data_IF_463676768445
#
_entry.id   IF_463676768445
#
_cell.length_a   1.000
_cell.length_b   1.000
_cell.length_c   1.000
_cell.angle_alpha   90.00
_cell.angle_beta   90.00
_cell.angle_gamma   90.00
#
_symmetry.space_group_name_H-M   'P 1'
#
loop_
_entity.id
_entity.type
_entity.pdbx_description
1 polymer ?
#
# COMPACT_ATOMS: atom_id res chain seq x y z
N UNK A 1 21.93 -3.32 64.89
CA UNK A 1 22.97 -3.59 65.01
C UNK A 1 23.77 -2.87 63.35
N UNK A 2 25.38 -2.90 63.33
CA UNK A 2 25.59 -2.65 62.29
C UNK A 2 25.69 -3.38 60.94
N UNK A 3 25.28 -4.96 61.11
CA UNK A 3 24.83 -5.72 60.37
C UNK A 3 23.25 -5.38 59.74
N UNK A 4 22.97 -5.38 60.57
CA UNK A 4 21.52 -4.44 60.19
C UNK A 4 21.31 -3.55 59.08
N UNK A 5 22.12 -2.63 59.23
CA UNK A 5 22.09 -1.35 58.69
C UNK A 5 22.96 -1.64 57.08
N UNK A 6 24.05 -2.51 57.28
CA UNK A 6 24.50 -2.58 56.04
C UNK A 6 23.82 -3.85 55.02
N UNK A 7 22.93 -4.74 55.26
CA UNK A 7 22.14 -5.47 54.87
C UNK A 7 21.23 -4.85 54.00
N UNK A 8 20.27 -3.88 55.19
CA UNK A 8 19.44 -2.87 54.22
C UNK A 8 19.76 -1.98 53.21
N UNK A 9 21.05 -1.63 53.60
CA UNK A 9 21.80 -0.42 52.58
C UNK A 9 22.44 -1.72 51.44
N UNK A 10 22.44 -2.54 51.54
CA UNK A 10 22.96 -3.51 50.06
C UNK A 10 21.92 -4.19 49.55
N UNK A 11 20.61 -4.41 49.97
CA UNK A 11 19.25 -4.74 49.18
C UNK A 11 19.10 -3.45 49.37
N UNK A 12 19.15 -2.63 49.18
CA UNK A 12 18.57 -1.38 48.74
C UNK A 12 19.52 -0.95 47.26
N UNK A 13 20.87 -0.82 47.26
CA UNK A 13 21.69 -0.90 46.25
C UNK A 13 21.15 -1.89 45.47
N UNK A 14 20.90 -2.85 45.68
CA UNK A 14 20.78 -4.31 44.93
C UNK A 14 19.03 -4.47 44.15
N UNK A 15 18.54 -3.81 44.56
CA UNK A 15 17.18 -3.29 44.20
C UNK A 15 17.31 -2.18 43.10
N UNK A 16 18.11 -1.09 43.35
CA UNK A 16 18.33 0.00 42.38
C UNK A 16 19.18 -0.21 41.27
N UNK A 17 19.93 -1.55 41.06
CA UNK A 17 20.67 -1.72 39.90
C UNK A 17 20.15 -2.89 39.60
N UNK A 18 19.25 -3.70 39.95
CA UNK A 18 18.29 -4.82 39.26
C UNK A 18 17.01 -3.69 37.97
N UNK A 19 16.40 -2.46 38.81
CA UNK A 19 16.09 -1.59 38.21
C UNK A 19 16.22 -0.88 37.25
N UNK A 20 17.62 -0.32 36.88
CA UNK A 20 18.58 -0.09 36.20
C UNK A 20 18.94 -1.03 35.01
N UNK A 21 19.19 -2.29 35.29
CA UNK A 21 18.88 -3.12 34.04
C UNK A 21 17.84 -3.46 33.65
N UNK A 22 16.56 -3.71 34.40
CA UNK A 22 15.52 -3.82 33.91
C UNK A 22 15.36 -2.44 32.92
N UNK A 23 15.07 -1.36 32.89
CA UNK A 23 14.83 -0.35 32.39
C UNK A 23 15.97 -0.38 30.88
N UNK A 24 17.34 -0.78 31.11
CA UNK A 24 18.31 -0.91 29.76
C UNK A 24 17.86 -1.40 29.25
N UNK A 25 17.27 -3.22 29.70
CA UNK A 25 16.78 -4.18 28.56
C UNK A 25 15.36 -3.21 27.97
N UNK A 26 14.42 -3.19 28.40
CA UNK A 26 13.04 -2.56 28.00
C UNK A 26 13.73 -1.64 26.81
N UNK A 27 14.51 -0.71 27.21
CA UNK A 27 14.79 0.44 26.36
C UNK A 27 15.46 0.00 24.88
N UNK A 28 16.62 -1.00 25.40
CA UNK A 28 17.13 -2.14 23.99
C UNK A 28 16.29 -2.48 23.14
N UNK A 29 15.54 -3.56 23.72
CA UNK A 29 14.57 -3.79 22.75
C UNK A 29 13.59 -2.83 22.09
N UNK A 30 13.11 -1.84 22.63
CA UNK A 30 12.01 -0.42 22.27
C UNK A 30 12.23 0.13 21.34
N UNK A 31 14.16 0.08 21.36
CA UNK A 31 14.96 0.49 20.14
C UNK A 31 15.41 -0.49 18.94
N UNK A 32 15.21 -1.39 19.22
CA UNK A 32 15.66 -2.40 18.62
C UNK A 32 14.34 -2.74 17.36
N UNK A 33 12.94 -2.64 18.52
CA UNK A 33 11.60 -2.76 17.64
C UNK A 33 11.05 -1.69 17.07
N UNK A 34 11.63 -0.04 17.23
CA UNK A 34 11.47 0.98 16.47
C UNK A 34 12.31 0.95 14.84
N UNK A 35 13.47 0.20 15.06
CA UNK A 35 14.63 0.13 13.98
C UNK A 35 13.86 -0.87 13.50
N UNK A 36 13.25 -2.17 13.78
CA UNK A 36 12.63 -3.00 12.71
C UNK A 36 11.50 -2.41 12.27
N UNK A 37 10.66 -1.33 13.09
CA UNK A 37 9.48 -0.93 12.59
C UNK A 37 9.30 -0.03 11.28
N UNK A 38 10.26 0.79 11.29
CA UNK A 38 10.61 1.89 10.31
C UNK A 38 11.31 1.39 9.41
N UNK A 39 11.93 0.43 9.33
CA UNK A 39 12.61 0.04 8.30
C UNK A 39 12.20 -1.38 7.79
N UNK A 40 12.41 -2.54 8.12
CA UNK A 40 12.45 -3.81 7.62
C UNK A 40 10.74 -4.22 7.44
N UNK A 41 10.17 -4.00 8.57
CA UNK A 41 8.28 -3.76 8.56
C UNK A 41 8.02 -3.04 7.71
N UNK A 42 8.38 -2.11 7.44
CA UNK A 42 7.73 -0.64 6.34
C UNK A 42 7.82 -1.51 4.94
N UNK A 43 8.80 -2.13 4.65
CA UNK A 43 9.32 -2.26 3.54
C UNK A 43 8.25 -4.01 3.19
N UNK A 44 7.62 -4.69 4.21
CA UNK A 44 7.38 -6.03 4.50
C UNK A 44 6.01 -5.60 4.08
N UNK A 45 5.42 -4.74 4.39
CA UNK A 45 3.59 -3.75 4.31
C UNK A 45 3.49 -2.85 3.27
N UNK A 46 4.18 -2.19 2.99
CA UNK A 46 4.50 -1.62 1.77
C UNK A 46 3.74 -2.37 0.25
N UNK A 47 3.47 -3.62 0.22
CA UNK A 47 3.18 -4.20 -0.82
C UNK A 47 1.65 -4.17 -0.43
N UNK A 48 1.45 -4.59 0.84
CA UNK A 48 -0.15 -4.77 1.46
C UNK A 48 -0.82 -3.46 1.44
N UNK A 49 0.10 -2.43 1.56
CA UNK A 49 -0.62 -0.88 2.00
C UNK A 49 -0.90 -0.17 0.78
N UNK A 50 0.00 -1.20 -0.71
CA UNK A 50 0.02 -0.69 -2.24
C UNK A 50 0.54 0.94 -2.09
N UNK A 51 1.62 0.70 -1.58
CA UNK A 51 2.01 1.89 -1.74
C UNK A 51 2.53 2.77 -3.09
N UNK A 52 2.39 3.82 -3.41
CA UNK A 52 2.11 4.32 -4.74
C UNK A 52 1.11 3.99 -6.12
N UNK A 53 -0.01 3.74 -4.83
CA UNK A 53 -0.98 3.27 -5.75
C UNK A 53 -1.99 4.70 -6.04
N UNK A 54 -2.04 5.02 -4.88
CA UNK A 54 -2.84 6.90 -5.48
C UNK A 54 -1.82 7.65 -6.35
N UNK A 55 -0.49 7.71 -6.00
CA UNK A 55 -0.27 8.40 -6.99
C UNK A 55 -0.41 7.78 -8.61
N UNK A 56 -0.32 6.44 -8.86
CA UNK A 56 -0.39 6.37 -9.98
C UNK A 56 -1.68 6.34 -10.67
N UNK A 57 -2.91 6.03 -9.56
CA UNK A 57 -4.24 6.26 -10.06
C UNK A 57 -4.13 8.00 -10.71
N UNK A 58 -3.83 8.80 -9.97
CA UNK A 58 -4.05 10.01 -10.15
C UNK A 58 -2.76 10.32 -11.47
N UNK A 59 -1.67 9.88 -11.92
CA UNK A 59 -0.76 10.01 -13.20
C UNK A 59 -1.62 9.73 -14.15
N UNK A 60 -2.69 8.53 -14.12
CA UNK A 60 -3.12 7.78 -14.82
C UNK A 60 -4.45 8.30 -15.51
N UNK A 61 -5.20 9.29 -14.66
CA UNK A 61 -6.34 10.05 -14.72
C UNK A 61 -5.82 11.70 -15.35
N UNK A 62 -4.37 12.06 -15.08
CA UNK A 62 -4.17 13.20 -15.85
C UNK A 62 -3.74 12.97 -16.76
N UNK A 63 -3.07 12.01 -17.48
CA UNK A 63 -3.21 11.34 -19.10
C UNK A 63 -3.89 11.01 -19.74
N UNK A 64 -5.06 10.35 -19.26
CA UNK A 64 -6.74 9.96 -19.66
C UNK A 64 -6.96 11.45 -20.21
N UNK A 65 -7.24 12.34 -19.08
CA UNK A 65 -7.78 13.74 -19.03
C UNK A 65 -7.52 14.29 -20.02
N UNK A 66 -5.99 14.24 -20.76
CA UNK A 66 -5.43 14.82 -22.08
C UNK A 66 -5.55 13.94 -23.39
N UNK A 67 -5.51 12.80 -23.19
CA UNK A 67 -6.04 11.79 -24.60
C UNK A 67 -6.61 10.98 -24.95
N UNK A 68 -7.67 11.14 -23.41
CA UNK A 68 -9.60 10.74 -23.48
C UNK A 68 -9.17 9.29 -24.18
N UNK A 69 -8.05 8.40 -23.52
CA UNK A 69 -7.86 7.18 -23.62
C UNK A 69 -8.87 6.36 -21.84
N UNK A 70 -9.16 5.50 -21.96
CA UNK A 70 -9.68 4.50 -21.30
C UNK A 70 -8.55 4.26 -20.27
N UNK A 71 -8.67 4.54 -18.77
CA UNK A 71 -8.36 3.69 -18.35
C UNK A 71 -8.31 2.43 -17.82
N UNK A 72 -7.40 1.31 -17.69
CA UNK A 72 -7.71 0.08 -16.81
C UNK A 72 -6.77 -0.80 -16.11
N UNK A 73 -7.24 -1.22 -15.35
CA UNK A 73 -6.83 -1.73 -13.69
C UNK A 73 -7.01 -2.90 -13.28
N UNK A 74 -5.84 -3.82 -13.11
CA UNK A 74 -6.15 -5.31 -12.35
C UNK A 74 -6.57 -5.32 -11.25
N UNK A 75 -7.63 -6.32 -10.88
CA UNK A 75 -7.70 -6.25 -9.12
C UNK A 75 -6.17 -6.35 -7.98
N UNK A 76 -5.32 -6.04 -8.49
CA UNK A 76 -3.99 -5.63 -7.58
C UNK A 76 -4.01 -4.33 -7.17
N UNK A 77 -4.92 -3.31 -7.40
CA UNK A 77 -4.97 -2.16 -6.86
C UNK A 77 -7.02 -2.56 -6.30
N UNK A 78 -6.99 -2.48 -4.91
CA UNK A 78 -8.32 -2.97 -4.27
C UNK A 78 -9.43 -1.81 -5.04
N UNK A 79 -10.67 -2.47 -5.50
CA UNK A 79 -11.64 -1.29 -6.14
C UNK A 79 -11.84 -0.12 -5.23
N UNK A 80 -11.91 -0.15 -3.94
CA UNK A 80 -12.54 0.65 -2.95
C UNK A 80 -11.53 2.11 -2.64
N UNK A 81 -9.55 1.74 -3.33
CA UNK A 81 -8.55 2.71 -2.78
C UNK A 81 -8.46 3.22 -4.44
N UNK A 82 -9.33 2.44 -5.66
CA UNK A 82 -9.48 3.30 -6.87
C UNK A 82 -10.38 3.97 -6.72
N UNK A 83 -11.73 4.07 -6.31
CA UNK A 83 -12.95 5.16 -6.02
C UNK A 83 -12.30 5.96 -5.32
N UNK A 84 -11.26 6.03 -4.25
CA UNK A 84 -11.18 7.09 -3.26
C UNK A 84 -10.32 7.23 -3.98
N UNK A 85 -9.18 7.15 -4.77
CA UNK A 85 -7.91 8.07 -5.49
C UNK A 85 -8.33 8.70 -6.54
N UNK A 86 -8.95 8.12 -6.94
CA UNK A 86 -10.10 8.64 -8.69
C UNK A 86 -11.23 9.60 -8.18
N UNK A 87 -11.51 9.67 -6.72
CA UNK A 87 -12.62 10.83 -6.92
C UNK A 87 -14.02 10.90 -7.69
N UNK A 88 -14.09 9.24 -7.64
CA UNK A 88 -15.27 8.70 -8.69
C UNK A 88 -16.41 8.92 -7.32
N UNK A 89 -17.34 9.62 -7.80
CA UNK A 89 -18.65 9.71 -7.60
C UNK A 89 -19.42 9.05 -6.90
N UNK A 90 -19.91 8.85 -5.78
CA UNK A 90 -20.52 7.18 -5.25
C UNK A 90 -21.88 6.88 -6.07
N UNK A 91 -22.64 7.96 -6.93
CA UNK A 91 -24.29 7.69 -7.28
C UNK A 91 -23.38 7.35 -8.71
N UNK A 92 -22.13 8.06 -9.77
CA UNK A 92 -21.51 7.39 -10.52
C UNK A 92 -21.39 5.56 -10.66
N UNK A 93 -20.33 5.76 -9.44
CA UNK A 93 -20.26 4.09 -9.01
C UNK A 93 -21.28 2.75 -9.28
N UNK A 94 -22.14 3.34 -8.16
CA UNK A 94 -23.30 2.63 -8.25
C UNK A 94 -24.19 2.50 -8.89
N UNK A 95 -24.64 3.10 -10.50
CA UNK A 95 -25.40 3.51 -11.60
C UNK A 95 -24.69 2.28 -12.59
N UNK A 96 -23.34 2.10 -12.21
CA UNK A 96 -22.38 1.46 -12.79
C UNK A 96 -22.51 -0.32 -12.24
N UNK A 97 -22.47 -0.50 -10.83
CA UNK A 97 -22.17 -1.31 -10.36
C UNK A 97 -23.24 -2.65 -11.21
N UNK A 98 -22.99 -3.74 -10.70
CA UNK A 98 -23.66 -5.11 -11.10
C UNK A 98 -24.69 -5.38 -9.46
N UNK A 99 -25.61 -5.42 -9.34
CA UNK A 99 -26.22 -5.80 -8.27
C UNK A 99 -26.63 -7.26 -8.12
N UNK A 100 -26.50 -8.02 -9.11
CA UNK A 100 -26.82 -9.46 -9.27
C UNK A 100 -25.75 -10.28 -8.76
N UNK A 101 -24.47 -10.11 -8.69
CA UNK A 101 -23.30 -11.04 -8.25
C UNK A 101 -23.05 -10.35 -6.44
N UNK A 102 -22.96 -11.61 -5.93
CA UNK A 102 -22.93 -12.00 -4.19
C UNK A 102 -21.91 -12.49 -3.91
N UNK A 103 -20.49 -11.71 -3.82
CA UNK A 103 -20.86 -10.76 -2.91
C UNK A 103 -20.76 -9.57 -4.02
N UNK A 104 -21.63 -8.56 -4.09
CA UNK A 104 -21.51 -7.47 -5.22
C UNK A 104 -19.80 -7.46 -5.94
N UNK A 105 -19.70 -7.92 -7.04
CA UNK A 105 -18.20 -7.73 -7.57
C UNK A 105 -17.97 -6.01 -8.22
N UNK A 106 -17.21 -5.21 -8.31
CA UNK A 106 -17.35 -3.96 -9.50
C UNK A 106 -17.39 -4.56 -10.59
N UNK A 107 -18.44 -4.11 -11.42
CA UNK A 107 -18.29 -4.41 -13.12
C UNK A 107 -17.12 -3.56 -13.87
N UNK A 108 -16.69 -3.85 -14.69
CA UNK A 108 -15.72 -3.83 -15.48
C UNK A 108 -15.48 -2.01 -15.61
N UNK A 109 -16.55 -1.00 -15.01
CA UNK A 109 -16.46 -0.17 -15.61
C UNK A 109 -16.52 1.06 -14.26
N UNK A 110 -15.63 1.15 -13.28
CA UNK A 110 -15.99 1.86 -11.92
C UNK A 110 -16.99 3.63 -12.27
N UNK A 111 -15.92 3.86 -13.15
CA UNK A 111 -16.39 5.46 -13.56
C UNK A 111 -15.08 6.39 -14.08
N UNK A 112 -15.47 7.62 -14.40
CA UNK A 112 -14.66 8.52 -15.44
C UNK A 112 -13.23 8.01 -15.95
N UNK A 113 -13.65 6.98 -16.58
CA UNK A 113 -13.13 6.05 -17.62
C UNK A 113 -11.99 5.32 -17.51
N UNK A 114 -12.16 4.55 -16.23
CA UNK A 114 -11.33 3.65 -15.20
C UNK A 114 -12.45 2.18 -15.38
N UNK A 115 -11.73 1.42 -16.09
CA UNK A 115 -12.06 0.59 -16.03
C UNK A 115 -11.33 -0.70 -15.40
N UNK A 116 -12.06 -1.50 -14.25
CA UNK A 116 -11.46 -2.34 -13.51
C UNK A 116 -11.92 -3.60 -13.91
N UNK A 117 -10.37 -4.88 -13.89
CA UNK A 117 -10.60 -5.83 -14.36
C UNK A 117 -9.79 -7.12 -13.60
N UNK A 118 -10.53 -8.43 -13.58
CA UNK A 118 -10.30 -9.36 -12.85
C UNK A 118 -8.56 -10.00 -13.13
N UNK A 119 -7.66 -9.52 -14.36
CA UNK A 119 -7.02 -9.76 -14.88
C UNK A 119 -6.88 -8.75 -16.32
N UNK A 120 -5.66 -8.39 -16.95
CA UNK A 120 -5.22 -7.90 -18.12
C UNK A 120 -5.19 -8.55 -19.01
N UNK A 121 -5.94 -8.52 -20.07
CA UNK A 121 -5.71 -9.98 -21.59
C UNK A 121 -4.49 -9.66 -21.94
N UNK A 122 -3.34 -10.41 -21.64
CA UNK A 122 -1.33 -10.04 -21.71
C UNK A 122 -1.45 -10.59 -23.46
N UNK A 123 -2.32 -11.23 -23.89
CA UNK A 123 -2.04 -11.61 -25.67
C UNK A 123 -2.80 -10.30 -26.80
N UNK A 124 -3.39 -9.57 -25.55
CA UNK A 124 -4.43 -8.72 -26.27
C UNK A 124 -4.45 -7.55 -25.70
N UNK A 125 -2.63 -7.07 -25.26
CA UNK A 125 -2.74 -5.42 -25.01
C UNK A 125 -3.03 -4.57 -25.91
N UNK A 126 -4.31 -3.26 -25.68
CA UNK A 126 -4.64 -2.39 -26.36
C UNK A 126 -3.87 -1.44 -26.32
N UNK A 127 -3.21 -0.86 -27.59
CA UNK A 127 -2.22 0.47 -27.13
C UNK A 127 -3.03 1.77 -26.77
N UNK A 128 -4.48 1.87 -27.28
CA UNK A 128 -4.90 2.93 -27.27
C UNK A 128 -5.42 3.04 -25.60
N UNK A 129 -5.01 2.25 -24.67
CA UNK A 129 -5.54 2.45 -23.73
C UNK A 129 -4.32 2.62 -22.46
N UNK A 130 -4.62 3.57 -21.44
CA UNK A 130 -3.86 3.21 -20.03
C UNK A 130 -3.68 2.25 -19.14
N UNK A 131 -3.05 1.72 -18.95
CA UNK A 131 -2.93 0.58 -18.33
C UNK A 131 -1.80 0.91 -16.67
N UNK A 132 -2.57 0.53 -15.37
CA UNK A 132 -2.09 0.69 -14.11
C UNK A 132 -1.55 -0.51 -13.75
N UNK A 133 -0.45 -0.87 -13.70
CA UNK A 133 -0.03 -2.37 -13.32
C UNK A 133 1.51 -2.85 -12.04
N UNK A 134 1.54 -3.55 -11.56
CA UNK A 134 2.71 -3.96 -10.98
C UNK A 134 4.28 -3.86 -11.29
N UNK A 135 4.96 -3.32 -10.92
CA UNK A 135 6.24 -3.37 -11.43
C UNK A 135 6.56 -4.65 -11.97
N UNK A 136 6.39 -5.86 -11.61
CA UNK A 136 6.85 -7.09 -12.15
C UNK A 136 6.34 -7.35 -13.39
N UNK A 137 4.91 -6.64 -13.79
CA UNK A 137 4.49 -6.55 -15.47
C UNK A 137 5.38 -6.26 -16.35
N UNK A 138 5.89 -4.61 -15.56
CA UNK A 138 6.63 -3.81 -16.84
C UNK A 138 6.94 -4.74 -18.01
N UNK A 139 7.42 -5.86 -17.68
CA UNK A 139 8.07 -6.56 -19.06
C UNK A 139 7.47 -6.40 -20.31
N UNK A 140 5.99 -7.09 -19.55
CA UNK A 140 5.10 -7.17 -20.42
C UNK A 140 4.41 -6.22 -21.49
N UNK A 141 5.04 -4.63 -20.97
CA UNK A 141 4.43 -3.70 -21.95
C UNK A 141 5.58 -2.78 -22.64
N UNK A 142 5.88 -3.83 -23.68
CA UNK A 142 7.34 -3.71 -24.50
C UNK A 142 6.69 -2.63 -25.71
N UNK A 143 7.27 -1.39 -25.89
CA UNK A 143 6.77 -0.07 -26.57
C UNK A 143 5.43 0.90 -25.86
N UNK A 144 5.37 1.13 -24.52
CA UNK A 144 4.45 1.65 -23.97
C UNK A 144 5.63 2.47 -23.53
N UNK A 145 5.39 3.72 -23.34
CA UNK A 145 6.05 4.93 -22.11
C UNK A 145 5.66 4.00 -21.10
N UNK A 146 6.56 4.04 -19.85
CA UNK A 146 6.13 3.50 -18.23
C UNK A 146 6.89 4.51 -17.41
N UNK A 147 5.67 4.97 -16.67
CA UNK A 147 5.69 6.31 -15.76
C UNK A 147 5.96 5.57 -14.34
N UNK A 148 7.12 5.26 -14.19
CA UNK A 148 7.23 4.67 -12.02
C UNK A 148 6.20 5.64 -11.02
N UNK A 149 5.75 4.64 -10.17
CA UNK A 149 4.93 5.67 -9.13
C UNK A 149 5.17 3.76 -8.36
N UNK A 150 6.55 4.13 -7.41
CA UNK A 150 6.89 3.22 -6.80
C UNK A 150 7.11 2.03 -7.22
N UNK A 151 6.03 1.08 -6.56
CA UNK A 151 5.46 -0.22 -6.63
C UNK A 151 4.83 -0.59 -8.12
N UNK A 152 4.27 0.60 -8.37
CA UNK A 152 3.13 0.79 -9.67
C UNK A 152 4.26 1.54 -11.23
N UNK A 153 3.57 1.06 -12.13
CA UNK A 153 3.84 2.02 -13.09
C UNK A 153 2.42 1.92 -13.60
N UNK A 154 3.01 3.71 -14.20
CA UNK A 154 1.55 4.04 -15.52
C UNK A 154 2.07 4.16 -16.70
N UNK A 155 1.29 2.68 -17.68
CA UNK A 155 1.89 2.13 -18.91
C UNK A 155 0.68 2.62 -19.78
N UNK A 156 1.50 3.59 -20.79
CA UNK A 156 0.81 4.75 -21.87
C UNK A 156 1.25 4.91 -23.34
#
# INVERSE_FOLDING_TARGET
SLTDFLGKKVNFYGKIAVSILLAALLLGENVQFEKAYFTSYKELVSAYFQEGSEEAVQKAMEIAAESGREIEIEDAIKYPSVLLYGEIDAAEYLANRNLSDVPPKPKDFLGKGIRFTMGIDWEHIDRNKIYIIYYTDAEKFDGFTLLPCRDWYVAY
#
